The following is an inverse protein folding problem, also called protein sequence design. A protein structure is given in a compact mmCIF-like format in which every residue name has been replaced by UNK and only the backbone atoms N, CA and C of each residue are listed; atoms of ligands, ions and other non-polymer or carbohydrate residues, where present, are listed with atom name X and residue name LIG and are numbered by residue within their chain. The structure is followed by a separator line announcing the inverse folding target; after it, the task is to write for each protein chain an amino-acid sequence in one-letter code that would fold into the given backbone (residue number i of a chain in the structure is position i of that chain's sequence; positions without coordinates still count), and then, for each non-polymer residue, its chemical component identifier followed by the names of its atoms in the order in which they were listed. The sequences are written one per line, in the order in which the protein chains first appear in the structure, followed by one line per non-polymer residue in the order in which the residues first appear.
data_IF_800117805431
#
_entry.id   IF_800117805431
#
_cell.length_a   1.000
_cell.length_b   1.000
_cell.length_c   1.000
_cell.angle_alpha   90.00
_cell.angle_beta   90.00
_cell.angle_gamma   90.00
#
_symmetry.space_group_name_H-M   'P 1'
#
loop_
_entity.id
_entity.type
_entity.pdbx_description
1 polymer ?
#
# COMPACT_ATOMS: atom_id res chain seq x y z
N UNK A 1 -47.81 -48.60 10.07
CA UNK A 1 -47.90 -46.90 11.33
C UNK A 1 -45.70 -46.43 10.58
N UNK A 2 -46.11 -45.33 10.12
CA UNK A 2 -45.87 -44.20 10.33
C UNK A 2 -44.47 -44.00 11.16
N UNK A 3 -43.92 -43.36 11.10
CA UNK A 3 -43.48 -42.05 11.80
C UNK A 3 -42.09 -41.54 10.73
N UNK A 4 -42.70 -40.74 9.44
CA UNK A 4 -41.67 -39.41 8.76
C UNK A 4 -40.90 -38.19 9.76
N UNK A 5 -40.52 -38.42 9.98
CA UNK A 5 -39.61 -37.30 10.54
C UNK A 5 -38.87 -36.61 9.32
N UNK A 6 -39.47 -35.81 8.70
CA UNK A 6 -38.51 -34.69 7.94
C UNK A 6 -37.74 -33.31 9.21
N UNK A 7 -36.62 -33.61 8.41
CA UNK A 7 -35.59 -32.67 9.59
C UNK A 7 -35.23 -31.74 8.46
N UNK A 8 -35.85 -30.59 8.50
CA UNK A 8 -35.70 -29.45 7.41
C UNK A 8 -33.85 -28.76 7.91
N UNK A 9 -33.02 -29.35 7.12
CA UNK A 9 -31.55 -29.14 7.15
C UNK A 9 -32.31 -27.22 6.21
N UNK A 10 -31.27 -26.24 7.63
CA UNK A 10 -31.62 -24.89 7.28
C UNK A 10 -29.90 -25.02 6.79
N UNK A 11 -29.73 -24.76 5.67
CA UNK A 11 -28.26 -24.24 4.84
C UNK A 11 -28.13 -23.02 5.34
N UNK A 12 -27.33 -22.62 6.47
CA UNK A 12 -26.49 -21.74 6.93
C UNK A 12 -25.11 -21.69 6.31
N UNK A 13 -25.08 -20.81 5.38
CA UNK A 13 -23.60 -21.32 5.09
C UNK A 13 -22.93 -20.49 6.12
N UNK A 14 -22.20 -21.01 6.40
CA UNK A 14 -21.30 -20.72 7.47
C UNK A 14 -20.73 -20.29 6.78
N UNK A 15 -19.66 -19.55 6.47
CA UNK A 15 -17.82 -18.94 5.92
C UNK A 15 -17.06 -19.53 6.49
N UNK A 16 -16.67 -20.69 6.25
CA UNK A 16 -15.37 -21.53 6.50
C UNK A 16 -14.12 -20.47 6.36
N UNK A 17 -14.02 -19.85 7.25
CA UNK A 17 -12.09 -19.31 6.89
C UNK A 17 -11.55 -20.62 6.53
N UNK A 18 -11.05 -20.15 6.00
CA UNK A 18 -9.71 -20.82 4.59
C UNK A 18 -8.61 -20.28 5.56
N UNK A 19 -8.18 -21.72 6.36
CA UNK A 19 -6.85 -21.66 7.29
C UNK A 19 -6.01 -21.98 6.50
N UNK A 20 -5.60 -21.08 5.48
CA UNK A 20 -4.21 -21.65 5.09
C UNK A 20 -3.61 -22.10 5.81
N UNK A 21 -3.31 -23.48 4.79
CA UNK A 21 -2.68 -24.89 5.95
C UNK A 21 -1.20 -24.95 7.05
N UNK A 22 -1.55 -25.31 7.96
CA UNK A 22 -0.81 -25.46 8.89
C UNK A 22 0.28 -26.91 7.96
N UNK A 23 0.89 -26.68 7.15
CA UNK A 23 1.90 -27.60 6.90
C UNK A 23 2.87 -27.71 8.48
N UNK A 24 2.79 -28.77 9.14
CA UNK A 24 3.26 -29.19 10.03
C UNK A 24 4.71 -29.52 9.73
N UNK A 25 5.24 -28.12 9.90
CA UNK A 25 6.96 -28.18 9.95
C UNK A 25 7.30 -28.00 11.20
N UNK A 26 7.99 -28.61 12.19
CA UNK A 26 8.30 -28.50 13.96
C UNK A 26 9.57 -27.04 13.28
N UNK A 27 9.30 -26.55 14.84
CA UNK A 27 10.64 -25.64 14.64
C UNK A 27 12.08 -26.36 14.05
N UNK A 28 12.67 -25.59 12.64
CA UNK A 28 13.47 -26.11 12.34
C UNK A 28 14.57 -25.28 13.08
N UNK A 29 14.97 -25.84 14.28
CA UNK A 29 15.80 -25.43 15.52
C UNK A 29 16.01 -24.47 15.89
N UNK A 30 15.87 -23.84 17.25
CA UNK A 30 16.10 -23.58 17.64
C UNK A 30 18.18 -22.26 17.26
N UNK A 31 17.89 -21.38 16.84
CA UNK A 31 18.67 -20.79 16.45
C UNK A 31 19.77 -20.36 17.43
N UNK A 32 21.53 -20.56 17.96
CA UNK A 32 22.37 -19.62 18.70
C UNK A 32 22.55 -18.17 18.30
N UNK A 33 21.78 -17.90 16.99
CA UNK A 33 22.31 -16.72 17.11
C UNK A 33 21.38 -15.42 17.97
N UNK A 34 21.83 -14.27 18.19
CA UNK A 34 21.04 -13.35 19.08
C UNK A 34 21.27 -11.87 17.94
N UNK A 35 20.20 -10.97 18.30
CA UNK A 35 20.12 -9.74 17.72
C UNK A 35 20.25 -9.93 16.42
N UNK A 36 20.94 -8.98 15.16
CA UNK A 36 20.76 -9.01 14.36
C UNK A 36 20.78 -10.28 13.47
N UNK A 37 21.35 -10.74 13.47
CA UNK A 37 21.67 -12.36 12.96
C UNK A 37 20.60 -13.28 12.74
N UNK A 38 20.23 -13.20 14.07
CA UNK A 38 18.75 -14.08 14.11
C UNK A 38 17.39 -13.18 12.91
N UNK A 39 17.51 -11.84 13.66
CA UNK A 39 16.40 -11.18 12.68
C UNK A 39 17.03 -11.79 11.01
N UNK A 40 18.10 -11.44 10.46
CA UNK A 40 18.13 -11.78 8.61
C UNK A 40 18.27 -13.79 8.35
N UNK A 41 18.13 -14.37 9.64
CA UNK A 41 17.63 -15.84 9.74
C UNK A 41 16.10 -15.83 9.89
N UNK A 42 15.44 -14.88 10.42
CA UNK A 42 13.87 -15.44 10.39
C UNK A 42 13.58 -15.00 9.22
N UNK A 43 13.72 -13.50 8.87
CA UNK A 43 12.91 -12.92 7.48
C UNK A 43 13.71 -13.96 5.90
N UNK A 44 14.84 -14.96 6.07
CA UNK A 44 15.49 -15.68 5.01
C UNK A 44 14.71 -16.98 4.90
N UNK A 45 14.20 -17.39 6.46
CA UNK A 45 13.28 -18.80 6.46
C UNK A 45 11.93 -18.54 6.45
N UNK A 46 11.33 -17.13 7.00
CA UNK A 46 10.07 -17.08 7.09
C UNK A 46 9.62 -16.17 6.32
N UNK A 47 10.10 -15.30 5.56
CA UNK A 47 9.46 -14.49 4.58
C UNK A 47 10.04 -14.61 3.09
N UNK A 48 11.08 -15.37 2.91
CA UNK A 48 11.61 -15.69 1.64
C UNK A 48 10.48 -16.21 0.55
N UNK A 49 9.26 -16.59 1.19
CA UNK A 49 8.25 -17.38 0.53
C UNK A 49 7.69 -16.76 -0.64
N UNK A 50 7.33 -15.12 0.19
CA UNK A 50 6.99 -14.10 -0.60
C UNK A 50 7.88 -13.69 -1.33
N UNK A 51 9.04 -13.01 -0.84
CA UNK A 51 10.45 -12.73 -2.01
C UNK A 51 10.31 -13.62 -3.35
N UNK A 52 9.75 -15.18 -3.24
CA UNK A 52 9.92 -15.74 -4.50
C UNK A 52 8.70 -15.98 -5.80
N UNK A 53 10.33 -14.76 -6.37
CA UNK A 53 9.57 -14.67 -7.63
C UNK A 53 9.64 -16.04 -8.20
N UNK A 54 8.68 -16.68 -8.38
CA UNK A 54 8.72 -18.01 -9.73
C UNK A 54 9.08 -16.93 -10.61
N UNK A 55 9.45 -17.52 -11.95
CA UNK A 55 9.80 -16.84 -13.19
C UNK A 55 8.81 -16.39 -13.86
N UNK A 56 7.64 -16.88 -13.51
CA UNK A 56 6.32 -16.65 -13.89
C UNK A 56 5.46 -15.40 -12.97
N UNK A 57 5.79 -14.88 -11.93
CA UNK A 57 4.88 -13.71 -11.40
C UNK A 57 5.52 -12.22 -11.60
N UNK A 58 4.89 -11.59 -11.79
CA UNK A 58 5.46 -10.36 -12.16
C UNK A 58 6.11 -9.32 -10.96
N UNK A 59 6.85 -8.75 -11.11
CA UNK A 59 7.55 -8.08 -10.04
C UNK A 59 7.03 -6.74 -10.29
N UNK A 60 6.62 -5.92 -9.20
CA UNK A 60 5.63 -4.86 -9.50
C UNK A 60 6.71 -3.63 -9.28
N UNK A 61 7.46 -3.91 -8.37
CA UNK A 61 8.61 -3.21 -7.61
C UNK A 61 10.03 -3.85 -7.00
N UNK A 62 11.40 -3.72 -7.65
CA UNK A 62 12.58 -3.76 -7.57
C UNK A 62 12.96 -3.06 -6.31
N UNK A 63 12.89 -3.10 -4.94
CA UNK A 63 12.93 -2.40 -3.54
C UNK A 63 14.93 -2.65 -3.49
N UNK A 64 15.40 -1.32 -3.04
CA UNK A 64 16.83 -1.90 -2.86
C UNK A 64 17.31 -2.30 -1.42
N UNK A 65 17.33 -3.60 -1.01
CA UNK A 65 17.26 -4.03 0.65
C UNK A 65 18.32 -3.71 1.06
N UNK A 66 19.97 -2.71 0.60
CA UNK A 66 20.91 -2.23 1.07
C UNK A 66 20.04 -1.42 1.98
N UNK A 67 19.43 -0.18 1.60
CA UNK A 67 18.88 1.24 1.93
C UNK A 67 18.05 0.93 3.35
N UNK A 68 17.28 -0.19 3.41
CA UNK A 68 16.17 -0.31 4.74
C UNK A 68 17.18 -0.92 5.56
N UNK A 69 17.21 -0.51 7.00
CA UNK A 69 17.34 -0.66 7.93
C UNK A 69 18.74 -0.89 8.54
N UNK A 70 19.69 0.20 7.62
CA UNK A 70 21.31 0.47 7.81
C UNK A 70 22.01 0.31 9.38
N UNK A 71 20.83 0.87 10.07
CA UNK A 71 20.93 1.14 11.54
C UNK A 71 21.86 0.33 12.38
N UNK A 72 21.91 -0.76 11.69
CA UNK A 72 22.69 -2.01 12.66
C UNK A 72 23.83 -2.79 12.15
N UNK A 73 24.11 -2.91 11.24
CA UNK A 73 25.22 -3.40 10.66
C UNK A 73 26.85 -3.10 11.32
N UNK A 74 26.70 -2.38 13.12
CA UNK A 74 27.93 -2.45 13.39
C UNK A 74 27.66 -0.90 13.32
N UNK A 75 27.41 -0.16 12.88
CA UNK A 75 27.48 1.44 12.75
C UNK A 75 26.33 2.27 13.20
N UNK A 76 25.72 2.57 14.28
CA UNK A 76 25.04 3.46 14.79
C UNK A 76 25.27 4.66 13.81
N UNK A 77 24.66 5.53 13.01
CA UNK A 77 24.87 7.06 12.56
C UNK A 77 25.20 7.71 13.72
N UNK A 78 26.87 8.11 13.57
CA UNK A 78 27.04 8.89 15.12
C UNK A 78 25.87 10.45 14.91
N UNK A 79 25.07 10.23 16.15
CA UNK A 79 24.27 11.05 16.08
C UNK A 79 22.57 10.57 16.39
N UNK A 80 22.87 9.18 16.00
CA UNK A 80 21.45 8.74 16.19
C UNK A 80 20.87 8.70 17.59
N UNK A 81 20.09 9.46 18.24
CA UNK A 81 19.87 9.35 19.94
C UNK A 81 18.92 8.03 19.89
N UNK A 82 18.74 8.11 21.57
CA UNK A 82 17.94 6.28 21.59
C UNK A 82 16.13 7.45 20.80
N UNK A 83 15.55 6.11 20.70
CA UNK A 83 14.22 6.26 20.29
C UNK A 83 13.94 6.66 18.58
N UNK A 84 14.87 7.13 17.68
CA UNK A 84 14.87 7.20 16.21
C UNK A 84 14.82 6.25 15.66
N UNK A 85 15.64 5.53 15.87
CA UNK A 85 15.72 4.09 15.40
C UNK A 85 14.17 3.55 14.93
N UNK A 86 13.19 3.02 16.01
CA UNK A 86 11.49 3.07 15.86
C UNK A 86 10.62 3.78 14.31
N UNK A 87 11.04 5.49 14.81
CA UNK A 87 10.60 6.28 13.41
C UNK A 87 11.04 6.28 12.76
N UNK A 88 12.48 6.18 12.26
CA UNK A 88 12.95 5.54 10.97
C UNK A 88 12.75 4.63 10.43
N UNK A 89 12.54 3.43 11.04
CA UNK A 89 12.16 2.23 10.63
C UNK A 89 10.30 2.45 9.90
N UNK A 90 9.42 3.12 10.56
CA UNK A 90 8.21 3.24 10.43
C UNK A 90 8.15 4.05 9.24
N UNK A 91 8.92 4.93 8.77
CA UNK A 91 9.18 6.03 7.85
C UNK A 91 9.57 5.31 6.54
N UNK A 92 10.62 4.58 6.72
CA UNK A 92 11.10 3.68 5.59
C UNK A 92 10.36 2.52 5.27
N UNK A 93 9.44 1.80 5.90
CA UNK A 93 8.87 0.55 5.81
C UNK A 93 6.89 1.52 4.78
N UNK A 94 6.67 2.88 5.65
CA UNK A 94 5.41 3.76 4.75
C UNK A 94 6.22 3.61 3.23
N UNK A 95 6.79 4.33 3.60
CA UNK A 95 7.69 5.05 1.95
C UNK A 95 7.87 3.15 1.08
N UNK A 96 8.27 2.43 1.01
CA UNK A 96 8.50 1.03 0.40
C UNK A 96 6.77 0.63 0.34
N UNK A 97 5.90 0.54 1.20
CA UNK A 97 4.75 0.24 0.97
C UNK A 97 3.72 1.08 -0.32
N UNK A 98 4.51 2.71 0.33
CA UNK A 98 3.46 3.26 -0.86
C UNK A 98 3.87 3.11 -1.95
N UNK A 99 5.29 3.05 -2.50
CA UNK A 99 6.15 3.33 -3.85
C UNK A 99 5.48 1.80 -4.36
N UNK A 100 5.58 0.54 -3.61
CA UNK A 100 4.80 -0.54 -3.77
C UNK A 100 3.47 -0.28 -4.45
N UNK A 101 2.59 -0.04 -4.28
CA UNK A 101 1.22 0.48 -4.29
C UNK A 101 1.17 1.59 -5.46
N UNK A 102 1.63 2.65 -4.75
CA UNK A 102 1.97 3.56 -5.92
C UNK A 102 2.23 3.21 -7.11
N UNK A 103 2.91 2.39 -7.01
CA UNK A 103 3.96 1.56 -8.34
C UNK A 103 2.70 0.49 -9.48
N UNK A 104 2.12 -0.10 -8.48
CA UNK A 104 0.74 -1.10 -9.03
C UNK A 104 -0.38 -0.63 -9.78
N UNK A 105 -0.32 0.74 -9.12
CA UNK A 105 -1.69 2.07 -9.01
C UNK A 105 -1.33 2.54 -10.88
N UNK A 106 -0.36 3.22 -10.76
CA UNK A 106 0.08 3.85 -12.09
C UNK A 106 0.54 2.97 -13.11
N UNK A 107 0.83 1.91 -12.73
CA UNK A 107 1.12 0.65 -13.69
C UNK A 107 -0.16 0.45 -14.46
N UNK A 108 -1.08 -0.08 -13.42
CA UNK A 108 -2.68 -0.48 -13.74
C UNK A 108 -3.18 0.81 -15.04
N UNK A 109 -3.13 1.75 -14.38
CA UNK A 109 -3.74 3.16 -14.96
C UNK A 109 -3.08 3.15 -16.32
N UNK A 110 -1.87 2.63 -16.51
CA UNK A 110 -1.14 3.17 -17.92
C UNK A 110 -1.44 2.28 -19.08
N UNK A 111 -1.67 1.02 -18.25
CA UNK A 111 -2.20 -0.09 -19.50
C UNK A 111 -3.44 -0.12 -19.84
N UNK A 112 -4.85 0.68 -18.89
CA UNK A 112 -5.71 0.77 -19.28
C UNK A 112 -5.82 2.01 -20.34
N UNK A 113 -5.25 2.89 -20.31
CA UNK A 113 -4.85 3.98 -21.40
C UNK A 113 -4.73 4.07 -22.38
N UNK A 114 -3.36 3.17 -22.07
CA UNK A 114 -2.66 1.74 -23.75
C UNK A 114 -3.75 1.68 -24.60
N UNK A 115 -4.68 0.48 -23.65
CA UNK A 115 -5.51 -0.26 -24.13
C UNK A 115 -6.91 0.62 -24.57
N UNK A 116 -6.92 1.44 -24.11
CA UNK A 116 -8.42 2.47 -24.30
C UNK A 116 -8.09 3.08 -25.84
N UNK A 117 -6.84 3.77 -25.53
CA UNK A 117 -5.79 3.94 -26.80
C UNK A 117 -5.66 3.44 -28.19
N UNK A 118 -5.23 1.80 -27.87
CA UNK A 118 -5.16 1.20 -28.90
C UNK A 118 -6.48 0.40 -29.78
N UNK A 119 -7.28 0.24 -28.36
CA UNK A 119 -8.47 -0.59 -28.56
C UNK A 119 -9.60 0.24 -29.59
N UNK A 120 -9.35 1.41 -28.41
CA UNK A 120 -10.88 1.85 -28.65
C UNK A 120 -10.89 3.42 -29.51
N UNK A 121 -9.67 3.94 -29.60
CA UNK A 121 -9.51 4.83 -29.79
C UNK A 121 -9.06 4.53 -31.56
N UNK A 122 -8.63 3.88 -32.03
CA UNK A 122 -7.77 3.54 -33.23
C UNK A 122 -9.19 2.50 -34.25
N UNK A 123 -10.19 2.06 -33.51
CA UNK A 123 -11.79 1.46 -33.67
C UNK A 123 -12.65 2.74 -34.23
N UNK A 124 -12.09 3.83 -33.14
CA UNK A 124 -13.39 4.96 -33.52
C UNK A 124 -12.94 5.98 -34.12
N UNK A 125 -12.53 6.43 -35.02
CA UNK A 125 -12.19 7.32 -36.13
C UNK A 125 -12.97 9.05 -35.64
N UNK A 126 -13.72 9.13 -35.09
CA UNK A 126 -14.52 9.93 -34.96
C UNK A 126 -14.32 10.59 -33.55
N UNK A 127 -13.60 10.04 -32.92
CA UNK A 127 -13.37 9.93 -30.98
C UNK A 127 -11.78 10.19 -31.12
N UNK A 128 -11.07 9.86 -31.86
CA UNK A 128 -9.69 9.91 -32.08
C UNK A 128 -9.21 11.42 -31.69
N UNK A 129 -9.66 12.55 -32.49
CA UNK A 129 -9.30 14.13 -32.68
C UNK A 129 -9.79 14.35 -31.30
N UNK A 130 -10.75 13.83 -30.04
CA UNK A 130 -10.53 14.66 -29.11
C UNK A 130 -10.30 14.16 -27.75
N UNK A 131 -10.37 12.51 -28.24
CA UNK A 131 -9.40 11.98 -26.77
C UNK A 131 -8.10 11.35 -26.72
N UNK A 132 -7.36 11.30 -28.07
CA UNK A 132 -5.57 10.91 -28.21
C UNK A 132 -5.23 11.60 -27.16
N UNK A 133 -5.37 13.17 -27.59
CA UNK A 133 -4.59 14.09 -26.71
C UNK A 133 -4.49 14.27 -25.17
N UNK A 134 -5.46 14.05 -25.22
CA UNK A 134 -6.14 13.64 -23.41
C UNK A 134 -5.33 12.42 -23.16
N UNK A 135 -5.57 11.37 -23.22
CA UNK A 135 -5.03 10.12 -23.02
C UNK A 135 -3.56 10.01 -22.80
N UNK A 136 -3.07 10.70 -24.67
CA UNK A 136 -1.57 10.64 -24.29
C UNK A 136 -0.70 11.79 -23.29
N UNK A 137 -1.71 12.84 -22.87
CA UNK A 137 -0.62 13.89 -21.85
C UNK A 137 -1.39 13.25 -20.81
N UNK A 138 -2.04 12.48 -20.26
CA UNK A 138 -2.30 11.50 -19.12
C UNK A 138 -1.02 10.45 -18.68
N UNK A 139 -1.15 9.75 -19.89
CA UNK A 139 -0.01 8.22 -20.08
C UNK A 139 1.40 8.90 -19.60
N UNK A 140 1.61 10.52 -20.35
CA UNK A 140 3.01 11.12 -19.52
C UNK A 140 3.30 11.70 -18.70
N UNK A 141 1.72 11.98 -17.99
CA UNK A 141 1.74 12.03 -16.42
C UNK A 141 1.86 10.91 -15.46
N UNK A 142 1.27 9.88 -15.96
CA UNK A 142 1.40 8.65 -15.18
C UNK A 142 2.82 8.43 -15.06
N UNK A 143 3.78 8.39 -16.22
CA UNK A 143 4.99 8.00 -16.33
C UNK A 143 5.95 8.78 -15.33
N UNK A 144 5.79 9.74 -15.01
CA UNK A 144 6.25 11.08 -14.16
C UNK A 144 6.04 10.75 -13.07
N UNK A 145 5.27 10.10 -12.81
CA UNK A 145 4.73 9.64 -10.93
C UNK A 145 5.22 8.61 -10.92
N UNK A 146 5.61 7.51 -12.02
CA UNK A 146 6.05 6.24 -11.93
C UNK A 146 7.71 6.36 -11.63
N UNK A 147 8.00 7.55 -12.50
CA UNK A 147 9.96 8.07 -12.32
C UNK A 147 9.85 8.39 -11.28
N UNK A 148 9.21 8.95 -10.65
CA UNK A 148 9.33 9.51 -8.85
C UNK A 148 9.26 8.84 -7.59
N UNK A 149 8.40 7.93 -8.12
CA UNK A 149 8.54 6.32 -7.01
C UNK A 149 9.89 6.29 -6.73
N UNK A 150 10.37 5.73 -5.39
CA UNK A 150 11.36 5.28 -4.55
C UNK A 150 12.03 3.83 -4.85
N UNK A 151 12.18 3.62 -6.44
CA UNK A 151 12.54 2.30 -6.72
C UNK A 151 12.33 1.96 -8.46
N UNK A 152 12.63 0.58 -8.78
CA UNK A 152 12.30 0.48 -10.51
C UNK A 152 10.79 -0.16 -10.40
N UNK A 153 10.06 0.15 -10.50
CA UNK A 153 8.71 -0.01 -11.10
C UNK A 153 8.88 -1.04 -12.66
N UNK A 154 8.29 -1.95 -12.62
CA UNK A 154 8.47 -2.72 -13.69
C UNK A 154 6.87 -2.70 -14.14
N UNK A 155 6.39 -2.25 -15.64
CA UNK A 155 5.49 -1.83 -16.22
C UNK A 155 5.22 -3.17 -17.27
N UNK A 156 5.01 -4.70 -16.91
CA UNK A 156 5.60 -5.32 -18.54
C UNK A 156 4.48 -6.69 -17.79
N UNK A 157 3.60 -6.80 -16.86
CA UNK A 157 2.70 -7.97 -17.46
C UNK A 157 1.71 -7.83 -17.90
N UNK A 158 1.29 -9.11 -19.00
CA UNK A 158 0.19 -9.17 -19.64
C UNK A 158 -1.24 -8.96 -18.91
N UNK A 159 -2.20 -8.91 -19.55
CA UNK A 159 -3.60 -8.27 -19.34
C UNK A 159 -4.31 -9.47 -18.25
N UNK A 160 -3.83 -10.42 -18.08
CA UNK A 160 -4.93 -11.63 -18.19
C UNK A 160 -4.37 -12.27 -16.46
N UNK A 161 -3.59 -12.01 -15.78
CA UNK A 161 -3.56 -12.00 -14.30
C UNK A 161 -2.25 -11.99 -13.79
N UNK A 162 -2.40 -11.50 -12.02
CA UNK A 162 -1.15 -11.57 -11.49
C UNK A 162 -0.38 -10.64 -10.60
N UNK A 163 -1.02 -8.63 -11.13
CA UNK A 163 -0.68 -8.08 -10.64
C UNK A 163 -0.85 -7.70 -8.57
N UNK A 164 -2.06 -8.07 -8.80
CA UNK A 164 -2.81 -7.98 -7.34
C UNK A 164 -2.33 -9.40 -6.66
N UNK A 165 -1.46 -10.75 -7.07
CA UNK A 165 -1.13 -11.74 -5.77
C UNK A 165 0.54 -11.12 -6.13
N UNK A 166 1.42 -10.39 -6.98
CA UNK A 166 2.25 -9.54 -7.08
C UNK A 166 2.21 -8.90 -5.81
N UNK A 167 1.04 -7.41 -5.94
CA UNK A 167 1.11 -6.81 -5.04
C UNK A 167 0.86 -7.27 -3.58
N UNK A 168 0.20 -8.16 -3.43
CA UNK A 168 -0.01 -9.40 -2.12
C UNK A 168 1.39 -9.85 -1.53
N UNK A 169 2.05 -10.56 -2.45
CA UNK A 169 3.21 -10.97 -2.04
C UNK A 169 3.82 -9.99 -2.06
N UNK A 170 4.49 -9.01 -2.52
CA UNK A 170 5.43 -7.98 -2.31
C UNK A 170 5.21 -7.53 -0.96
N UNK A 171 4.00 -7.25 -0.98
CA UNK A 171 3.36 -6.41 0.74
C UNK A 171 3.68 -7.49 1.96
N UNK A 172 3.04 -8.80 1.32
CA UNK A 172 3.45 -9.70 2.47
C UNK A 172 4.78 -9.86 3.22
N UNK A 173 5.95 -9.95 1.86
CA UNK A 173 6.90 -9.80 2.23
C UNK A 173 7.70 -8.84 3.04
N UNK A 174 7.54 -7.54 2.54
CA UNK A 174 7.96 -5.99 3.51
C UNK A 174 7.30 -6.46 4.91
N UNK A 175 5.97 -6.47 5.13
CA UNK A 175 4.94 -6.41 6.57
C UNK A 175 6.08 -7.51 7.29
N UNK A 176 5.72 -8.76 6.44
CA UNK A 176 6.85 -9.93 7.35
C UNK A 176 8.31 -9.48 7.63
N UNK A 177 9.26 -8.83 6.93
CA UNK A 177 10.36 -8.04 7.43
C UNK A 177 10.32 -7.09 8.34
N UNK A 178 9.44 -6.30 7.96
CA UNK A 178 9.45 -5.32 9.17
C UNK A 178 8.97 -5.34 10.75
N UNK A 179 8.13 -6.77 10.74
CA UNK A 179 7.37 -7.27 11.70
C UNK A 179 8.73 -7.90 12.26
N UNK A 180 9.54 -8.77 11.87
CA UNK A 180 10.78 -9.25 12.44
C UNK A 180 11.99 -8.45 12.85
N UNK A 181 12.00 -7.35 12.21
CA UNK A 181 12.92 -6.30 12.30
C UNK A 181 11.92 -5.30 13.07
N UNK A 182 11.10 -5.15 13.74
CA UNK A 182 10.34 -4.58 15.23
C UNK A 182 10.40 -5.74 16.04
N UNK A 183 10.46 -7.03 16.20
CA UNK A 183 10.97 -8.03 17.04
C UNK A 183 12.71 -7.94 17.77
N UNK A 184 12.98 -7.51 16.61
CA UNK A 184 14.52 -7.26 17.05
C UNK A 184 14.97 -6.08 17.34
N UNK A 185 14.01 -4.87 17.32
CA UNK A 185 14.19 -3.61 18.17
C UNK A 185 13.87 -3.44 19.38
N UNK A 186 12.84 -4.66 19.39
CA UNK A 186 12.21 -5.21 20.90
C UNK A 186 13.48 -5.71 21.92
N UNK A 187 14.42 -6.67 21.43
CA UNK A 187 14.97 -7.26 22.10
C UNK A 187 16.66 -5.87 22.15
N UNK A 188 16.74 -5.36 20.95
CA UNK A 188 17.61 -4.12 21.63
C UNK A 188 17.25 -3.58 22.35
N UNK A 189 15.98 -2.82 22.69
CA UNK A 189 15.92 -1.73 23.48
C UNK A 189 15.77 -2.38 24.59
N UNK A 190 15.55 -3.58 25.40
CA UNK A 190 15.64 -4.15 26.25
C UNK A 190 16.72 -4.45 27.04
N UNK A 191 18.19 -4.06 26.23
CA UNK A 191 19.37 -4.36 26.92
C UNK A 191 19.69 -2.14 27.48
N UNK A 192 19.47 -2.35 28.61
CA UNK A 192 19.68 -0.70 29.67
C UNK A 192 20.77 -0.26 28.71
N UNK A 193 22.03 -0.85 28.68
CA UNK A 193 23.26 -0.63 27.88
C UNK A 193 22.93 0.71 26.40
N UNK A 194 21.66 0.08 26.03
CA UNK A 194 21.65 0.74 24.71
C UNK A 194 20.34 2.06 24.51
N UNK A 195 19.71 2.29 26.25
CA UNK A 195 19.13 2.97 26.51
C UNK A 195 19.60 4.70 26.77
N UNK A 196 21.29 4.46 27.54
CA UNK A 196 21.34 5.73 28.15
C UNK A 196 22.86 5.64 27.39
N UNK A 197 22.56 7.00 27.09
CA UNK A 197 23.72 8.11 26.36
C UNK A 197 24.93 7.95 27.06
N UNK A 198 25.94 7.15 27.30
CA UNK A 198 27.38 6.97 28.32
C UNK A 198 27.59 8.04 28.42
N UNK A 199 28.09 9.10 27.36
CA UNK A 199 28.64 10.15 27.01
C UNK A 199 28.23 11.58 28.29
N UNK A 200 26.99 11.61 28.28
CA UNK A 200 26.47 12.53 29.34
C UNK A 200 26.91 11.67 30.69
N UNK A 201 27.79 12.60 31.34
CA UNK A 201 27.42 12.28 33.25
C UNK A 201 26.52 13.20 33.75
N UNK A 202 25.22 12.42 33.43
CA UNK A 202 24.16 13.02 34.44
C UNK A 202 23.93 11.42 35.25
N UNK A 203 23.42 11.31 36.15
CA UNK A 203 22.99 10.43 37.38
C UNK A 203 21.32 10.49 36.64
N UNK A 204 21.11 9.75 35.73
CA UNK A 204 19.18 9.65 35.52
C UNK A 204 18.75 8.12 36.60
N UNK A 205 18.06 8.40 37.16
CA UNK A 205 17.57 7.80 37.92
C UNK A 205 16.83 6.46 37.29
N UNK A 206 17.14 5.01 38.06
CA UNK A 206 16.34 3.72 38.04
C UNK A 206 14.79 4.28 37.09
N UNK A 207 14.47 4.70 38.15
CA UNK A 207 12.72 5.16 37.62
C UNK A 207 12.70 5.89 36.13
N UNK A 208 13.55 6.63 35.88
CA UNK A 208 13.62 7.29 34.67
C UNK A 208 13.78 6.29 33.22
N UNK A 209 14.95 5.55 33.31
CA UNK A 209 15.55 4.79 32.78
C UNK A 209 14.23 3.57 32.38
N UNK A 210 13.80 3.34 33.77
CA UNK A 210 12.66 2.35 33.77
C UNK A 210 11.02 2.38 32.66
N UNK A 211 10.67 4.08 32.97
CA UNK A 211 9.92 4.34 32.25
C UNK A 211 9.86 4.92 30.69
N UNK A 212 11.37 5.38 30.25
CA UNK A 212 11.51 5.45 29.15
C UNK A 212 11.99 3.94 28.73
N UNK A 213 12.24 2.60 29.29
CA UNK A 213 12.47 1.65 28.62
C UNK A 213 10.97 0.85 28.17
N UNK A 214 9.81 1.15 29.33
CA UNK A 214 8.38 1.24 29.34
C UNK A 214 7.78 1.83 27.91
N UNK A 215 8.19 3.18 28.09
CA UNK A 215 7.22 3.72 27.05
C UNK A 215 7.96 2.84 25.62
N UNK A 216 9.35 2.91 25.03
CA UNK A 216 9.90 2.15 23.34
C UNK A 216 9.21 0.67 23.51
N UNK A 217 8.98 -0.05 24.51
CA UNK A 217 8.69 -1.66 24.29
C UNK A 217 7.06 -1.19 24.18
N UNK A 218 6.52 -0.25 24.45
CA UNK A 218 4.85 -0.60 24.49
C UNK A 218 4.91 0.56 22.66
N UNK A 219 5.47 1.44 22.79
CA UNK A 219 5.42 1.82 21.21
C UNK A 219 5.79 1.02 20.21
N UNK A 220 6.43 -0.32 20.15
CA UNK A 220 7.18 -1.21 19.35
C UNK A 220 5.86 -1.86 19.50
N UNK A 221 5.64 -2.54 20.29
CA UNK A 221 4.13 -3.18 20.51
C UNK A 221 2.72 -2.77 19.87
N UNK A 222 2.45 -1.60 20.02
CA UNK A 222 1.65 -0.99 19.71
C UNK A 222 1.74 -0.85 17.70
N UNK A 223 2.99 -0.69 17.14
CA UNK A 223 3.44 -0.55 15.90
C UNK A 223 3.14 -2.07 15.31
N UNK A 224 3.62 -2.93 15.73
CA UNK A 224 3.28 -4.62 15.84
C UNK A 224 2.21 -4.26 15.34
N UNK A 225 1.33 -3.87 16.32
CA UNK A 225 -0.29 -4.00 16.35
C UNK A 225 -0.95 -3.80 15.00
N UNK A 226 -0.22 -2.27 14.88
CA UNK A 226 -0.87 -0.82 13.96
C UNK A 226 -0.59 -1.74 12.17
N UNK A 227 0.39 -2.54 12.32
CA UNK A 227 0.67 -3.12 11.04
C UNK A 227 -0.13 -3.90 10.44
N UNK A 228 -0.29 -4.98 11.49
CA UNK A 228 -1.46 -5.65 11.26
C UNK A 228 -2.70 -5.61 10.96
N UNK A 229 -3.43 -4.41 12.07
CA UNK A 229 -4.61 -4.27 11.75
C UNK A 229 -4.73 -3.33 10.51
N UNK A 230 -3.51 -2.96 9.93
CA UNK A 230 -3.84 -1.36 8.52
C UNK A 230 -3.50 -2.49 7.45
N UNK A 231 -3.08 -3.53 7.44
CA UNK A 231 -2.16 -4.30 6.38
C UNK A 231 -3.54 -4.64 5.53
N UNK A 232 -4.42 -5.32 5.86
CA UNK A 232 -5.71 -5.85 4.80
C UNK A 232 -6.50 -5.03 4.62
N UNK A 233 -6.59 -3.70 5.38
CA UNK A 233 -7.60 -2.32 4.86
C UNK A 233 -6.80 -1.99 3.40
N UNK A 234 -5.37 -2.07 3.68
CA UNK A 234 -4.82 -1.04 2.52
C UNK A 234 -4.62 -2.24 1.34
N UNK A 235 -4.61 -2.96 1.64
CA UNK A 235 -5.01 -4.46 0.58
C UNK A 235 -5.85 -4.07 -0.24
N UNK A 236 -7.26 -4.45 0.92
CA UNK A 236 -8.79 -4.14 0.13
C UNK A 236 -8.86 -2.89 -0.10
N UNK A 237 -8.25 -1.76 0.11
CA UNK A 237 -8.92 -0.64 -0.91
C UNK A 237 -7.80 -0.70 -1.68
N UNK A 238 -6.43 -1.08 -2.61
CA UNK A 238 -6.14 -1.62 -3.66
C UNK A 238 -7.08 -1.96 -4.62
N UNK A 239 -7.29 -3.53 -3.95
CA UNK A 239 -8.07 -4.45 -4.90
C UNK A 239 -9.85 -3.68 -5.16
N UNK A 240 -10.06 -3.11 -4.16
CA UNK A 240 -11.68 -2.42 -4.61
C UNK A 240 -10.96 -1.22 -5.69
N UNK A 241 -10.14 -0.36 -5.57
CA UNK A 241 -9.64 0.97 -6.45
C UNK A 241 -9.52 -0.06 -8.19
N UNK A 242 -8.34 -1.30 -8.00
CA UNK A 242 -7.90 -1.93 -9.33
C UNK A 242 -9.08 -2.35 -9.48
N UNK A 243 -10.17 -3.09 -8.99
CA UNK A 243 -11.34 -3.43 -9.79
C UNK A 243 -12.15 -2.28 -10.61
N UNK A 244 -12.19 -1.24 -9.95
CA UNK A 244 -13.33 0.15 -10.28
C UNK A 244 -12.15 1.07 -11.28
N UNK A 245 -10.74 0.38 -12.10
CA UNK A 245 -10.15 1.36 -12.16
C UNK A 245 -10.37 2.12 -13.58
N UNK A 246 -11.22 1.57 -14.51
CA UNK A 246 -11.77 1.55 -15.81
C UNK A 246 -13.15 2.63 -15.45
N UNK A 247 -13.37 2.73 -14.55
CA UNK A 247 -14.29 3.62 -14.12
C UNK A 247 -14.15 4.85 -13.94
N UNK A 248 -12.42 5.01 -12.78
CA UNK A 248 -11.82 5.92 -12.87
C UNK A 248 -11.27 6.38 -14.33
N UNK A 249 -10.72 5.86 -14.96
CA UNK A 249 -10.25 6.30 -15.64
C UNK A 249 -11.43 7.41 -16.88
N UNK A 250 -12.84 6.41 -16.83
CA UNK A 250 -13.52 6.91 -17.92
C UNK A 250 -14.16 8.60 -17.01
N UNK A 251 -14.12 8.44 -15.64
CA UNK A 251 -14.46 9.82 -15.23
C UNK A 251 -13.31 10.39 -15.26
N UNK A 252 -12.26 10.37 -15.14
CA UNK A 252 -11.56 11.09 -15.08
C UNK A 252 -10.68 11.94 -16.60
N UNK A 253 -11.49 10.82 -18.09
CA UNK A 253 -11.45 11.57 -19.09
C UNK A 253 -12.41 12.64 -19.13
N UNK A 254 -13.56 12.59 -18.71
CA UNK A 254 -15.34 13.21 -19.11
C UNK A 254 -15.19 14.62 -17.81
N UNK A 255 -13.91 14.17 -16.67
CA UNK A 255 -14.68 15.46 -15.91
C UNK A 255 -13.95 17.14 -16.58
N UNK A 256 -13.01 16.84 -17.37
CA UNK A 256 -12.84 18.52 -17.83
C UNK A 256 -14.20 18.78 -18.97
N UNK A 257 -14.88 17.48 -20.10
CA UNK A 257 -15.74 18.03 -20.84
C UNK A 257 -17.13 18.14 -20.16
N UNK A 258 -17.21 17.86 -18.77
CA UNK A 258 -18.28 18.23 -17.79
C UNK A 258 -18.52 19.90 -16.99
N UNK A 259 -16.75 19.91 -16.18
CA UNK A 259 -17.10 21.34 -15.81
C UNK A 259 -17.04 22.49 -17.23
N UNK A 260 -16.86 22.10 -18.42
CA UNK A 260 -16.62 23.07 -19.65
C UNK A 260 -18.04 23.42 -19.94
N UNK A 261 -18.84 21.82 -19.67
CA UNK A 261 -20.38 21.66 -19.93
C UNK A 261 -21.14 22.92 -19.35
N UNK A 262 -20.77 22.38 -17.47
CA UNK A 262 -21.34 23.33 -16.55
C UNK A 262 -20.99 24.53 -16.80
N UNK A 263 -19.79 25.04 -16.79
CA UNK A 263 -19.79 26.46 -17.05
C UNK A 263 -20.52 27.50 -18.13
N UNK A 264 -20.35 26.34 -19.18
CA UNK A 264 -21.24 26.64 -20.61
C UNK A 264 -22.78 26.78 -20.23
N UNK A 265 -23.47 25.79 -19.89
CA UNK A 265 -24.86 25.88 -18.87
C UNK A 265 -25.31 27.36 -18.59
N UNK A 266 -24.13 27.83 -17.34
CA UNK A 266 -24.46 28.85 -16.13
C UNK A 266 -24.19 29.99 -16.68
N UNK A 267 -23.65 30.25 -18.52
CA UNK A 267 -23.14 31.48 -18.97
C UNK A 267 -24.49 31.57 -19.71
N UNK A 268 -25.09 30.32 -20.11
CA UNK A 268 -26.14 30.25 -21.07
C UNK A 268 -27.60 30.50 -20.30
N UNK A 269 -27.64 30.56 -19.08
CA UNK A 269 -29.04 30.40 -18.38
C UNK A 269 -28.96 31.40 -17.58
N UNK A 270 -28.06 32.41 -17.12
CA UNK A 270 -27.92 33.43 -15.99
C UNK A 270 -28.49 34.65 -17.09
N UNK A 271 -28.56 34.86 -18.36
CA UNK A 271 -29.15 35.58 -19.28
C UNK A 271 -30.59 35.62 -19.09
N UNK A 272 -31.22 34.13 -19.62
CA UNK A 272 -32.08 33.78 -19.84
C UNK A 272 -33.27 33.86 -18.06
N UNK A 273 -32.31 33.52 -16.99
CA UNK A 273 -33.49 33.90 -15.58
C UNK A 273 -33.54 35.59 -16.01
N UNK A 274 -32.33 36.20 -16.17
CA UNK A 274 -32.80 37.71 -16.23
C UNK A 274 -34.20 38.27 -17.12
N UNK A 275 -34.25 37.56 -18.36
CA UNK A 275 -34.75 37.87 -19.11
C UNK A 275 -36.51 37.49 -18.38
N UNK A 276 -36.40 36.12 -18.39
CA UNK A 276 -37.92 35.48 -17.19
C UNK A 276 -37.96 36.69 -16.50
N UNK A 277 -36.97 36.82 -15.62
CA UNK A 277 -37.45 37.96 -14.05
C UNK A 277 -37.87 39.04 -15.04
N UNK A 278 -37.12 40.04 -15.67
CA UNK A 278 -37.99 41.00 -16.15
C UNK A 278 -39.37 40.62 -17.01
N UNK A 279 -39.39 39.55 -17.73
CA UNK A 279 -40.97 39.54 -18.10
C UNK A 279 -41.77 39.28 -17.21
N UNK A 280 -41.78 38.52 -15.77
CA UNK A 280 -42.42 38.37 -15.18
C UNK A 280 -42.77 39.76 -14.01
N UNK A 281 -41.61 40.66 -13.76
CA UNK A 281 -41.79 41.65 -12.87
C UNK A 281 -42.75 42.93 -14.08
N UNK A 282 -42.72 42.68 -15.59
CA UNK A 282 -43.60 43.42 -16.43
C UNK A 282 -44.64 42.60 -16.23
N UNK A 283 -44.92 41.96 -16.68
CA UNK A 283 -46.29 41.19 -16.53
C UNK A 283 -47.12 41.44 -15.03
N UNK A 284 -46.56 41.90 -14.06
CA UNK A 284 -46.97 42.20 -12.97
C UNK A 284 -47.50 43.33 -12.08
N UNK A 285 -47.45 44.29 -13.69
CA UNK A 285 -47.81 45.49 -13.49
C UNK A 285 -49.20 45.34 -14.76
#
# INVERSE_FOLDING_TARGET
MKKNIFIIAILVFGLTNNAIGANESGPKSFSTKGGYKLYQEQVKQFCSEYKKTDKTNEIIMVMDESKYFKDLEGNKPAGLKPGMDLELAKKEYEKAMDSIYGCAIYSTYYRELKTIKEDLIKTNPKLNPKLRPKIEAKMKEIEAKIKALDGNCRIKANKNNLVKNAVLRQTTYETCKYNYYLEYLKEYNQKVGNLIDTKGKKSVGILDITNELSNKLNAIDSEIERIYNTYPIVFQAYNDYENNITSHILLDLLQQDFKVFRLGLHKTLNPLNQVIYKISNAMRR
#
